data_IF_043649855182
#
_entry.id   IF_043649855182
#
_cell.length_a   1.000
_cell.length_b   1.000
_cell.length_c   1.000
_cell.angle_alpha   90.00
_cell.angle_beta   90.00
_cell.angle_gamma   90.00
#
_symmetry.space_group_name_H-M   'P 1'
#
loop_
_entity.id
_entity.type
_entity.pdbx_description
1 polymer ?
#
# COMPACT_ATOMS: atom_id res chain seq x y z
N UNK A 1 -27.50 30.35 -2.20
CA UNK A 1 -27.61 29.29 -1.21
C UNK A 1 -25.87 28.62 -0.95
N UNK A 2 -25.72 28.32 0.36
CA UNK A 2 -24.56 27.83 1.29
C UNK A 2 -24.45 26.64 0.68
N UNK A 3 -23.33 25.83 0.02
CA UNK A 3 -23.08 24.90 -0.65
C UNK A 3 -23.23 23.87 0.28
N UNK A 4 -23.92 22.54 -0.23
CA UNK A 4 -24.24 21.57 0.40
C UNK A 4 -23.14 20.67 1.48
N UNK A 5 -22.93 20.36 2.45
CA UNK A 5 -22.28 20.07 3.19
C UNK A 5 -21.50 18.62 2.64
N UNK A 6 -22.36 17.61 1.66
CA UNK A 6 -21.66 16.89 1.08
C UNK A 6 -20.69 17.09 0.07
N UNK A 7 -21.50 18.40 -0.58
CA UNK A 7 -20.38 18.66 -1.99
C UNK A 7 -18.99 19.03 -1.33
N UNK A 8 -19.01 20.05 -0.33
CA UNK A 8 -17.52 20.39 0.51
C UNK A 8 -16.95 19.00 0.62
N UNK A 9 -17.47 17.94 1.50
CA UNK A 9 -16.72 17.03 1.91
C UNK A 9 -16.19 15.90 0.53
N UNK A 10 -16.58 16.29 -0.36
CA UNK A 10 -16.00 16.00 -1.88
C UNK A 10 -14.58 15.97 -2.28
N UNK A 11 -14.19 17.46 -1.47
CA UNK A 11 -12.74 17.95 -1.60
C UNK A 11 -11.60 17.28 -0.58
N UNK A 12 -12.67 17.27 0.59
CA UNK A 12 -11.63 15.75 1.49
C UNK A 12 -11.75 15.00 0.97
N UNK A 13 -12.43 14.07 0.25
CA UNK A 13 -12.63 12.50 -0.28
C UNK A 13 -11.41 12.92 -1.25
N UNK A 14 -11.51 13.89 -2.57
CA UNK A 14 -10.35 13.77 -3.18
C UNK A 14 -8.85 13.69 -2.44
N UNK A 15 -9.08 14.40 -1.81
CA UNK A 15 -7.53 14.65 -1.29
C UNK A 15 -7.12 13.53 -0.06
N UNK A 16 -8.27 12.58 0.38
CA UNK A 16 -8.01 11.46 0.35
C UNK A 16 -7.09 9.92 -0.33
N UNK A 17 -8.24 10.09 -1.02
CA UNK A 17 -7.81 9.44 -1.91
C UNK A 17 -6.06 9.64 -2.81
N UNK A 18 -5.95 10.91 -3.19
CA UNK A 18 -4.62 11.38 -3.56
C UNK A 18 -3.45 10.42 -2.23
N UNK A 19 -3.69 10.61 -1.14
CA UNK A 19 -2.83 9.90 -0.11
C UNK A 19 -3.23 8.69 0.11
N UNK A 20 -4.42 7.90 -0.43
CA UNK A 20 -3.95 6.61 -0.33
C UNK A 20 -3.00 6.10 -1.73
N UNK A 21 -3.41 6.85 -3.21
CA UNK A 21 -2.81 6.07 -4.13
C UNK A 21 -1.37 6.70 -3.82
N UNK A 22 -0.48 7.16 -3.17
CA UNK A 22 0.64 8.29 -3.10
C UNK A 22 1.29 6.96 -1.70
N UNK A 23 0.15 6.58 -1.00
CA UNK A 23 0.94 5.68 -0.37
C UNK A 23 1.18 4.15 -1.09
N UNK A 24 -0.04 3.81 -1.98
CA UNK A 24 0.06 2.68 -2.67
C UNK A 24 1.01 2.66 -3.15
N UNK A 25 1.46 3.67 -4.24
CA UNK A 25 2.49 3.04 -5.17
C UNK A 25 4.15 3.44 -4.14
N UNK A 26 4.10 4.17 -3.22
CA UNK A 26 4.61 3.92 -2.35
C UNK A 26 5.73 2.39 -1.77
N UNK A 27 4.11 1.61 -1.85
CA UNK A 27 3.84 0.39 -1.15
C UNK A 27 4.91 -0.70 -2.09
N UNK A 28 4.88 -0.20 -3.84
CA UNK A 28 4.58 -0.88 -4.52
C UNK A 28 5.62 -1.03 -4.65
N UNK A 29 6.30 0.49 -5.19
CA UNK A 29 7.75 0.78 -5.45
C UNK A 29 9.03 -0.58 -4.07
N UNK A 30 8.33 0.04 -3.23
CA UNK A 30 9.05 -0.83 -2.03
C UNK A 30 9.04 -2.47 -2.11
N UNK A 31 7.90 -2.94 -2.64
CA UNK A 31 7.61 -4.28 -3.14
C UNK A 31 8.83 -4.88 -3.66
N UNK A 32 8.94 -4.18 -4.71
CA UNK A 32 9.80 -4.67 -5.83
C UNK A 32 11.58 -4.28 -5.65
N UNK A 33 11.89 -3.74 -4.82
CA UNK A 33 13.03 -3.50 -3.88
C UNK A 33 13.22 -4.86 -3.14
N UNK A 34 12.73 -5.09 -2.33
CA UNK A 34 12.28 -6.53 -1.65
C UNK A 34 12.28 -7.51 -2.30
N UNK A 35 11.87 -7.70 -3.64
CA UNK A 35 11.99 -8.26 -4.75
C UNK A 35 13.29 -8.77 -5.39
N UNK A 36 14.22 -8.01 -5.23
CA UNK A 36 15.24 -7.24 -6.45
C UNK A 36 16.34 -7.67 -4.92
N UNK A 37 16.06 -7.74 -3.96
CA UNK A 37 17.29 -8.24 -3.11
C UNK A 37 16.86 -9.37 -2.79
N UNK A 38 15.79 -10.19 -2.62
CA UNK A 38 16.02 -11.56 -2.29
C UNK A 38 16.15 -12.74 -3.83
N UNK A 39 15.96 -11.83 -4.88
CA UNK A 39 16.53 -12.32 -6.04
C UNK A 39 18.33 -12.10 -5.82
N UNK A 40 18.82 -10.78 -5.57
CA UNK A 40 20.24 -10.79 -5.51
C UNK A 40 20.36 -12.20 -4.17
N UNK A 41 20.19 -12.60 -3.47
CA UNK A 41 20.92 -13.42 -1.97
C UNK A 41 20.19 -14.76 -3.39
N UNK A 42 19.16 -15.37 -3.41
CA UNK A 42 19.01 -16.32 -4.65
C UNK A 42 20.23 -16.41 -5.59
N UNK A 43 20.54 -15.53 -6.09
CA UNK A 43 21.72 -15.63 -6.67
C UNK A 43 23.14 -15.87 -6.25
N UNK A 44 23.50 -15.43 -4.76
CA UNK A 44 24.51 -15.76 -4.04
C UNK A 44 24.38 -16.98 -3.76
N UNK A 45 23.60 -17.36 -3.59
CA UNK A 45 23.24 -19.15 -2.98
C UNK A 45 23.78 -20.11 -4.25
N UNK A 46 22.62 -19.65 -5.48
CA UNK A 46 23.26 -20.47 -6.95
C UNK A 46 24.79 -20.59 -6.99
N UNK A 47 25.21 -19.63 -6.69
CA UNK A 47 27.07 -18.83 -7.01
C UNK A 47 27.78 -19.82 -6.05
N UNK A 48 27.23 -19.96 -5.05
CA UNK A 48 27.76 -20.59 -3.89
C UNK A 48 27.82 -21.95 -4.08
N UNK A 49 26.51 -22.62 -4.57
CA UNK A 49 26.55 -24.02 -4.49
C UNK A 49 27.45 -24.80 -6.45
N UNK A 50 27.25 -23.95 -7.10
CA UNK A 50 28.09 -23.72 -8.15
C UNK A 50 29.59 -24.33 -7.91
N UNK A 51 30.17 -22.98 -7.15
CA UNK A 51 31.37 -22.97 -6.85
C UNK A 51 32.10 -24.37 -6.35
N UNK A 52 31.07 -24.37 -4.72
CA UNK A 52 31.32 -26.25 -4.37
C UNK A 52 31.71 -27.06 -5.18
N UNK A 53 30.33 -27.26 -5.96
CA UNK A 53 30.36 -28.49 -6.82
C UNK A 53 31.76 -28.69 -8.18
N UNK A 54 31.99 -27.07 -8.70
CA UNK A 54 33.55 -26.79 -9.18
C UNK A 54 34.39 -27.30 -8.20
N UNK A 55 34.56 -26.72 -7.33
CA UNK A 55 35.74 -27.57 -6.24
C UNK A 55 35.90 -28.90 -6.17
N UNK A 56 34.66 -29.41 -5.77
CA UNK A 56 34.58 -30.44 -5.10
C UNK A 56 35.46 -32.13 -6.58
N UNK A 57 34.93 -31.17 -7.90
CA UNK A 57 35.47 -31.60 -9.04
C UNK A 57 36.94 -31.95 -9.23
N UNK A 58 37.38 -31.02 -8.41
CA UNK A 58 38.77 -30.92 -8.73
C UNK A 58 39.98 -31.76 -8.13
N UNK A 59 39.59 -32.92 -7.68
CA UNK A 59 40.11 -33.71 -6.54
C UNK A 59 41.46 -34.04 -6.60
N UNK A 60 42.09 -34.08 -7.58
CA UNK A 60 43.20 -34.62 -7.86
C UNK A 60 44.72 -33.26 -8.62
N UNK A 61 45.66 -32.85 -7.57
CA UNK A 61 46.42 -31.65 -7.57
C UNK A 61 46.59 -30.74 -7.44
N UNK A 62 45.17 -30.01 -6.48
CA UNK A 62 45.11 -28.93 -5.69
C UNK A 62 46.58 -28.52 -5.04
N UNK A 63 47.07 -27.49 -5.38
CA UNK A 63 48.17 -26.96 -4.28
C UNK A 63 47.44 -26.09 -2.78
N UNK A 64 48.30 -26.38 -1.74
CA UNK A 64 47.97 -25.39 -0.27
C UNK A 64 47.14 -24.29 -0.88
N UNK A 65 47.85 -23.21 -1.76
CA UNK A 65 47.48 -22.11 -2.11
C UNK A 65 45.90 -21.85 -2.57
N UNK A 66 45.63 -23.00 -3.16
CA UNK A 66 44.19 -22.86 -3.46
C UNK A 66 43.34 -23.25 -2.60
N UNK A 67 43.30 -23.82 -1.49
CA UNK A 67 42.90 -24.74 -0.40
C UNK A 67 42.49 -23.38 0.16
N UNK A 68 43.57 -22.23 0.40
CA UNK A 68 43.34 -21.23 1.79
C UNK A 68 42.53 -19.79 0.62
N UNK A 69 43.04 -19.89 -0.84
CA UNK A 69 41.95 -19.08 -1.35
C UNK A 69 40.36 -19.89 -1.66
N UNK A 70 40.18 -20.37 -1.50
CA UNK A 70 39.04 -21.85 -1.40
C UNK A 70 37.68 -21.19 -0.40
N UNK A 71 38.89 -21.37 1.12
CA UNK A 71 38.10 -21.56 2.26
C UNK A 71 37.89 -19.57 2.92
N UNK A 72 38.85 -18.62 2.05
CA UNK A 72 38.78 -17.25 2.25
C UNK A 72 37.58 -16.79 1.52
N UNK A 73 37.40 -17.62 -0.13
CA UNK A 73 36.03 -17.33 -0.47
C UNK A 73 34.85 -17.29 -0.02
N UNK A 74 34.89 -18.72 0.15
CA UNK A 74 33.53 -19.22 1.41
C UNK A 74 33.42 -18.37 2.38
N UNK A 75 34.34 -18.06 3.25
CA UNK A 75 34.19 -17.04 4.50
C UNK A 75 33.56 -15.63 3.66
N UNK A 76 34.19 -14.78 3.13
CA UNK A 76 33.24 -13.97 2.54
C UNK A 76 32.07 -14.18 1.90
N UNK A 77 31.71 -15.09 1.11
CA UNK A 77 30.41 -15.45 0.81
C UNK A 77 29.32 -15.22 1.54
N UNK A 78 29.70 -15.88 3.05
CA UNK A 78 28.92 -16.53 4.21
C UNK A 78 28.55 -15.44 4.72
N UNK A 79 29.73 -14.31 4.77
CA UNK A 79 29.02 -12.43 5.56
C UNK A 79 28.43 -12.30 4.57
N UNK A 80 28.22 -12.16 3.25
CA UNK A 80 27.59 -11.24 2.01
C UNK A 80 26.25 -12.09 2.68
N UNK A 81 26.25 -13.28 2.20
CA UNK A 81 24.64 -13.63 2.74
C UNK A 81 24.31 -13.24 3.89
N UNK A 82 24.85 -13.18 4.81
CA UNK A 82 24.30 -12.98 6.29
C UNK A 82 23.64 -11.14 6.44
N UNK A 83 24.82 -10.71 5.63
CA UNK A 83 24.51 -9.19 5.18
C UNK A 83 23.20 -9.01 4.59
N UNK A 84 22.97 -9.73 3.85
CA UNK A 84 21.70 -9.38 2.76
C UNK A 84 20.55 -9.85 3.21
N UNK A 85 20.87 -11.28 3.77
CA UNK A 85 19.60 -11.56 4.46
C UNK A 85 19.37 -10.69 5.70
N UNK A 86 20.34 -9.91 6.59
CA UNK A 86 19.89 -9.04 7.43
C UNK A 86 19.22 -7.62 7.16
N UNK A 87 19.83 -7.36 5.38
CA UNK A 87 19.04 -6.45 4.61
C UNK A 87 17.88 -6.79 4.75
N UNK A 88 17.31 -7.82 4.00
CA UNK A 88 16.22 -8.27 3.09
C UNK A 88 15.15 -8.34 5.12
N UNK A 89 15.40 -8.95 5.84
CA UNK A 89 14.67 -8.72 6.94
C UNK A 89 14.23 -7.49 7.76
N UNK A 90 15.22 -6.28 7.30
CA UNK A 90 14.97 -5.20 7.75
C UNK A 90 13.74 -4.48 7.03
N UNK A 91 14.45 -4.44 5.74
CA UNK A 91 13.04 -4.06 4.58
C UNK A 91 11.68 -4.63 4.31
N UNK A 92 12.02 -5.71 5.41
CA UNK A 92 10.76 -6.69 5.06
C UNK A 92 9.76 -6.07 6.17
N UNK A 93 10.24 -5.99 7.51
CA UNK A 93 9.88 -4.89 8.65
C UNK A 93 9.08 -3.61 8.11
N UNK A 94 10.12 -2.91 7.21
CA UNK A 94 9.71 -1.37 6.94
C UNK A 94 8.03 -1.97 5.83
N UNK A 95 8.02 -2.78 4.86
CA UNK A 95 7.36 -3.53 3.90
C UNK A 95 6.13 -3.53 4.59
N UNK A 96 6.03 -4.01 5.87
CA UNK A 96 4.69 -4.13 6.38
C UNK A 96 4.49 -2.60 7.20
N UNK A 97 5.43 -1.73 7.83
CA UNK A 97 4.69 -0.79 8.44
C UNK A 97 4.24 -0.07 6.66
N UNK A 98 4.57 0.48 5.75
CA UNK A 98 4.32 0.58 4.63
C UNK A 98 2.93 0.29 4.37
N UNK A 99 2.39 -0.94 3.99
CA UNK A 99 1.49 -1.70 4.46
C UNK A 99 0.64 -1.31 5.39
N UNK A 100 0.37 -1.26 6.49
CA UNK A 100 0.20 -1.13 7.36
C UNK A 100 -0.30 0.93 7.06
N UNK A 101 0.62 1.38 6.80
CA UNK A 101 0.01 3.01 6.21
C UNK A 101 -0.82 3.00 4.90
N UNK A 102 -0.63 2.41 3.93
CA UNK A 102 -1.49 2.31 2.81
C UNK A 102 -3.23 1.61 3.59
N UNK A 103 -2.96 0.77 4.27
CA UNK A 103 -4.61 0.51 5.12
C UNK A 103 -4.85 1.82 5.93
N UNK A 104 -4.33 2.17 6.68
CA UNK A 104 -4.84 3.15 7.25
C UNK A 104 -5.76 4.57 6.45
N UNK A 105 -4.73 4.52 5.63
CA UNK A 105 -5.23 5.64 4.32
C UNK A 105 -6.43 5.50 3.35
N UNK A 106 -6.67 3.77 3.30
CA UNK A 106 -7.36 3.27 2.44
C UNK A 106 -8.76 3.51 3.30
N UNK A 107 -8.74 2.85 5.06
CA UNK A 107 -9.85 3.00 5.72
C UNK A 107 -10.08 4.18 5.93
N UNK A 108 -9.86 5.40 5.88
CA UNK A 108 -10.13 6.91 6.13
C UNK A 108 -10.65 7.09 4.71
N UNK A 109 -10.45 6.80 3.41
CA UNK A 109 -11.23 7.15 2.33
C UNK A 109 -12.43 6.66 2.34
N UNK A 110 -12.85 5.26 2.63
CA UNK A 110 -13.90 4.62 2.81
C UNK A 110 -14.47 5.47 3.69
N UNK A 111 -14.18 5.29 4.84
CA UNK A 111 -14.89 6.05 6.22
C UNK A 111 -15.65 7.93 5.89
N UNK A 112 -14.43 8.43 4.75
CA UNK A 112 -15.00 9.71 4.10
C UNK A 112 -16.29 9.59 2.90
N UNK A 113 -15.97 8.19 2.46
CA UNK A 113 -17.13 8.35 1.34
C UNK A 113 -18.50 7.76 1.88
N UNK A 114 -18.45 7.15 3.21
CA UNK A 114 -19.67 6.41 3.92
C UNK A 114 -20.54 7.71 4.51
N UNK A 115 -19.86 8.76 5.10
CA UNK A 115 -19.86 10.11 5.92
C UNK A 115 -20.49 10.83 4.24
N UNK A 116 -20.23 10.76 3.39
CA UNK A 116 -20.61 11.87 2.23
C UNK A 116 -21.70 11.17 1.73
N UNK A 117 -22.59 9.64 1.66
CA UNK A 117 -23.17 9.02 1.42
C UNK A 117 -24.31 9.38 2.21
N UNK A 118 -24.29 9.23 3.78
CA UNK A 118 -24.86 10.03 4.49
C UNK A 118 -25.53 11.15 4.76
N UNK A 119 -24.53 11.92 4.50
CA UNK A 119 -25.09 13.55 4.32
C UNK A 119 -25.76 13.84 3.23
N UNK A 120 -25.74 13.55 2.04
CA UNK A 120 -26.47 13.39 1.21
C UNK A 120 -27.65 12.95 1.36
N UNK A 121 -28.27 11.84 2.04
CA UNK A 121 -29.20 11.21 2.47
C UNK A 121 -30.18 12.49 3.06
N UNK A 122 -29.31 12.51 4.44
CA UNK A 122 -29.69 13.79 5.15
C UNK A 122 -30.37 15.02 4.33
N UNK A 123 -29.34 15.20 3.41
CA UNK A 123 -29.64 16.52 2.59
C UNK A 123 -31.09 16.65 1.99
N UNK A 124 -31.01 15.16 0.93
CA UNK A 124 -32.23 15.24 0.17
C UNK A 124 -33.43 15.04 1.15
N UNK A 125 -33.70 14.38 2.19
CA UNK A 125 -34.70 13.87 3.31
C UNK A 125 -35.23 15.39 3.56
N UNK A 126 -34.37 16.34 4.30
CA UNK A 126 -34.60 17.43 4.13
C UNK A 126 -35.42 18.08 3.31
N UNK A 127 -34.97 18.25 2.24
CA UNK A 127 -35.47 18.60 0.91
C UNK A 127 -36.95 18.51 0.44
N UNK A 128 -36.86 17.16 0.69
CA UNK A 128 -38.29 16.83 -0.14
C UNK A 128 -39.15 17.22 1.37
N UNK A 129 -38.90 17.05 2.53
CA UNK A 129 -39.82 18.05 3.91
C UNK A 129 -39.94 19.01 3.21
N UNK A 130 -39.39 19.80 2.78
CA UNK A 130 -39.43 21.30 2.59
C UNK A 130 -40.57 21.56 1.32
N UNK A 131 -40.40 20.37 0.33
CA UNK A 131 -41.54 20.74 -0.88
C UNK A 131 -42.26 19.93 -0.54
N UNK A 132 -42.40 18.83 0.06
CA UNK A 132 -43.63 18.65 0.49
C UNK A 132 -44.48 19.43 1.40
N UNK A 133 -44.25 20.31 2.42
CA UNK A 133 -44.76 21.04 3.34
C UNK A 133 -45.17 22.80 2.00
N UNK A 134 -44.39 22.84 1.06
CA UNK A 134 -44.54 24.19 0.33
C UNK A 134 -46.10 23.36 -0.29
N UNK A 135 -45.88 22.17 -1.01
CA UNK A 135 -47.12 21.67 -1.96
C UNK A 135 -48.41 21.67 -0.92
N UNK A 136 -48.45 20.97 0.27
CA UNK A 136 -49.37 21.55 0.95
C UNK A 136 -50.02 22.65 1.28
N UNK A 137 -49.23 23.55 1.63
CA UNK A 137 -49.74 24.93 1.58
C UNK A 137 -50.42 25.41 0.68
N UNK A 138 -49.36 25.40 -0.46
CA UNK A 138 -50.51 25.53 -2.16
C UNK A 138 -51.61 25.42 -1.88
N UNK A 139 -51.65 23.93 -1.87
CA UNK A 139 -53.15 23.22 -1.86
C UNK A 139 -53.95 23.86 -1.14
N UNK A 140 -53.51 24.47 0.24
CA UNK A 140 -54.22 24.82 1.61
C UNK A 140 -55.03 26.27 0.66
N UNK A 141 -54.03 26.88 0.20
CA UNK A 141 -54.40 28.57 -0.48
C UNK A 141 -55.39 28.27 -1.18
N UNK A 142 -55.27 26.86 -2.10
CA UNK A 142 -56.40 26.91 -3.66
C UNK A 142 -57.87 26.61 -2.91
N UNK A 143 -57.68 25.63 -1.53
CA UNK A 143 -58.84 25.39 -1.44
C UNK A 143 -59.50 26.54 -0.81
N UNK A 144 -58.57 27.34 0.14
CA UNK A 144 -59.69 28.33 0.68
C UNK A 144 -60.52 29.80 -0.01
N UNK A 145 -59.41 29.41 -1.19
CA UNK A 145 -60.58 30.33 -2.71
C UNK A 145 -61.06 29.53 -3.95
N UNK A 146 -61.65 28.70 -3.29
CA UNK A 146 -62.86 28.20 -4.01
C UNK A 146 -64.22 28.13 -3.38
N UNK A 147 -65.09 28.59 -3.14
CA UNK A 147 -66.30 29.50 -2.60
C UNK A 147 -67.32 27.77 -2.87
#
# INVERSE_FOLDING_TARGET
MAEPRSQRMQIVLMLAERHEQAAAQRLGNFREQVNAEQEQLRQLEEYAAHYLDTYGSLKTGLHAQDLISYSSFIQRLGDAKKEQQAKIARMMQALDQLQQEWRDKHRRRESIQDLIARLRYEENDVLEKRLQKELDDLSAQQFQRQP
#
